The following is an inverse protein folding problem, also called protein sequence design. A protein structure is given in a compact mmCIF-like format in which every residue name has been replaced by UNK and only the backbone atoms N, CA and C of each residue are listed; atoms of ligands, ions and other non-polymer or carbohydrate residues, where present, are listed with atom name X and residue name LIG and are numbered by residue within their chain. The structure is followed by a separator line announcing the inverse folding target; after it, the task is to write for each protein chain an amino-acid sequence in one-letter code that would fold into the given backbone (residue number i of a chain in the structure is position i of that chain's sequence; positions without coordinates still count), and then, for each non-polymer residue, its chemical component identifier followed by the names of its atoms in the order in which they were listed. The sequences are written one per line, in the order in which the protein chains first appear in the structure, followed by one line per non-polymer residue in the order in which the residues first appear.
data_IF_682002333411
#
_entry.id   IF_682002333411
#
_cell.length_a   1.000
_cell.length_b   1.000
_cell.length_c   1.000
_cell.angle_alpha   90.00
_cell.angle_beta   90.00
_cell.angle_gamma   90.00
#
_symmetry.space_group_name_H-M   'P 1'
#
loop_
_entity.id
_entity.type
_entity.pdbx_description
1 polymer ?
#
# COMPACT_ATOMS: atom_id res chain seq x y z
N UNK A 1 -10.90 -58.09 -42.76
CA UNK A 1 -9.97 -57.42 -41.45
C UNK A 1 -9.41 -55.63 -41.27
N UNK A 2 -9.23 -55.25 -42.64
CA UNK A 2 -9.19 -53.69 -43.04
C UNK A 2 -10.08 -52.81 -42.28
N UNK A 3 -11.10 -53.13 -41.71
CA UNK A 3 -12.13 -52.18 -41.59
C UNK A 3 -12.07 -52.18 -39.99
N UNK A 4 -11.61 -52.66 -38.91
CA UNK A 4 -11.15 -52.51 -37.70
C UNK A 4 -10.58 -51.58 -37.34
N UNK A 5 -8.89 -51.40 -38.02
CA UNK A 5 -8.05 -50.69 -38.26
C UNK A 5 -8.65 -48.77 -38.03
N UNK A 6 -9.58 -48.83 -38.92
CA UNK A 6 -10.18 -47.29 -39.18
C UNK A 6 -11.01 -46.92 -37.99
N UNK A 7 -11.93 -48.20 -37.21
CA UNK A 7 -12.80 -47.25 -36.07
C UNK A 7 -11.45 -47.46 -34.71
N UNK A 8 -10.37 -47.90 -35.08
CA UNK A 8 -9.36 -47.74 -33.76
C UNK A 8 -8.81 -46.53 -34.29
N UNK A 9 -8.29 -45.79 -34.83
CA UNK A 9 -7.82 -44.36 -35.59
C UNK A 9 -8.44 -43.47 -35.07
N UNK A 10 -9.84 -43.59 -35.20
CA UNK A 10 -11.17 -42.58 -35.21
C UNK A 10 -10.86 -42.33 -33.51
N UNK A 11 -11.37 -44.05 -33.08
CA UNK A 11 -11.23 -43.70 -31.42
C UNK A 11 -10.04 -43.31 -30.92
N UNK A 12 -8.90 -42.81 -31.06
CA UNK A 12 -7.62 -42.66 -30.85
C UNK A 12 -7.50 -41.14 -30.91
N UNK A 13 -7.91 -40.56 -32.29
CA UNK A 13 -8.46 -39.54 -31.83
C UNK A 13 -9.09 -38.45 -31.60
N UNK A 14 -10.27 -38.89 -30.99
CA UNK A 14 -11.41 -38.30 -29.84
C UNK A 14 -10.57 -38.04 -28.62
N UNK A 15 -9.29 -38.53 -28.52
CA UNK A 15 -8.77 -38.86 -27.09
C UNK A 15 -7.78 -37.58 -26.55
N UNK A 16 -7.59 -36.85 -27.75
CA UNK A 16 -6.53 -35.92 -27.74
C UNK A 16 -7.46 -34.37 -27.99
N UNK A 17 -8.75 -34.61 -27.57
CA UNK A 17 -8.94 -33.27 -27.34
C UNK A 17 -8.49 -32.40 -25.76
N UNK A 18 -7.69 -31.49 -25.93
CA UNK A 18 -7.05 -31.03 -24.80
C UNK A 18 -8.47 -30.02 -24.75
N UNK A 19 -8.98 -30.10 -23.73
CA UNK A 19 -9.93 -29.00 -23.23
C UNK A 19 -9.06 -28.46 -22.20
N UNK A 20 -8.35 -27.01 -22.85
CA UNK A 20 -8.20 -25.64 -22.39
C UNK A 20 -9.08 -25.26 -21.41
N UNK A 21 -9.04 -25.74 -20.20
CA UNK A 21 -10.10 -24.98 -18.83
C UNK A 21 -8.82 -23.97 -18.78
N UNK A 22 -9.26 -23.00 -18.92
CA UNK A 22 -8.91 -21.79 -17.65
C UNK A 22 -8.43 -21.99 -17.15
N UNK A 23 -7.49 -21.74 -16.72
CA UNK A 23 -6.75 -21.57 -15.08
C UNK A 23 -7.09 -20.33 -14.45
N UNK A 24 -8.27 -20.21 -13.86
CA UNK A 24 -8.44 -19.11 -13.49
C UNK A 24 -7.96 -18.99 -11.52
N UNK A 25 -7.30 -17.96 -10.63
CA UNK A 25 -7.15 -18.34 -9.40
C UNK A 25 -7.10 -16.85 -8.93
N UNK A 26 -7.26 -16.48 -7.26
CA UNK A 26 -7.29 -15.33 -6.88
C UNK A 26 -6.20 -15.20 -6.05
N UNK A 27 -5.73 -13.93 -5.56
CA UNK A 27 -4.57 -13.82 -4.50
C UNK A 27 -5.41 -12.82 -3.64
N UNK A 28 -5.30 -12.64 -2.61
CA UNK A 28 -5.66 -11.69 -1.66
C UNK A 28 -4.05 -10.59 -1.17
N UNK A 29 -3.87 -9.99 -2.09
CA UNK A 29 -2.67 -8.84 -2.19
C UNK A 29 -2.73 -8.24 -0.59
N UNK A 30 -3.69 -7.99 0.06
CA UNK A 30 -3.97 -7.21 1.09
C UNK A 30 -3.35 -7.73 2.33
N UNK A 31 -3.27 -9.33 2.12
CA UNK A 31 -2.87 -10.91 3.20
C UNK A 31 -1.04 -10.73 2.50
N UNK A 32 -0.84 -10.55 1.46
CA UNK A 32 0.47 -10.49 1.00
C UNK A 32 1.27 -9.72 1.64
N UNK A 33 0.60 -8.51 1.80
CA UNK A 33 1.66 -7.56 2.56
C UNK A 33 1.83 -7.70 3.57
N UNK A 34 0.43 -7.29 4.27
CA UNK A 34 0.42 -8.20 6.19
C UNK A 34 1.57 -8.79 6.26
N UNK A 35 1.22 -9.89 6.03
CA UNK A 35 1.90 -11.33 5.94
C UNK A 35 3.74 -11.65 5.53
N UNK A 36 3.99 -11.17 4.30
CA UNK A 36 4.73 -11.16 4.06
C UNK A 36 6.27 -10.42 4.86
N UNK A 37 7.05 -10.92 4.59
CA UNK A 37 8.79 -10.34 5.34
C UNK A 37 8.88 -8.87 4.58
N UNK A 38 8.56 -8.51 3.60
CA UNK A 38 9.01 -7.02 2.94
C UNK A 38 7.82 -6.29 3.35
N UNK A 39 6.91 -6.95 3.31
CA UNK A 39 4.92 -6.21 3.83
C UNK A 39 5.50 -5.32 4.94
N UNK A 40 5.80 -6.31 5.92
CA UNK A 40 5.77 -5.93 7.40
C UNK A 40 7.27 -4.83 7.53
N UNK A 41 8.30 -5.13 7.36
CA UNK A 41 9.56 -4.22 7.01
C UNK A 41 8.76 -2.71 6.89
N UNK A 42 7.77 -2.73 5.67
CA UNK A 42 7.68 -1.25 5.16
C UNK A 42 6.27 -0.70 6.29
N UNK A 43 5.82 -1.30 6.53
CA UNK A 43 4.60 -1.20 7.46
C UNK A 43 5.70 -0.95 8.86
N UNK A 44 6.11 -1.08 9.57
CA UNK A 44 7.18 -0.79 10.30
C UNK A 44 7.51 0.35 10.12
N UNK A 45 8.44 0.45 8.92
CA UNK A 45 9.59 1.94 8.54
C UNK A 45 8.31 3.20 8.20
N UNK A 46 6.95 2.85 7.75
CA UNK A 46 5.82 4.08 7.60
C UNK A 46 5.33 4.29 8.95
N UNK A 47 5.16 3.42 9.88
CA UNK A 47 4.85 3.77 11.26
C UNK A 47 6.11 4.42 11.77
N UNK A 48 6.98 4.43 11.95
CA UNK A 48 7.91 4.70 12.52
C UNK A 48 8.22 6.30 11.94
N UNK A 49 7.95 6.31 10.41
CA UNK A 49 7.98 7.71 9.87
C UNK A 49 6.62 8.69 10.24
N UNK A 50 5.70 8.07 10.21
CA UNK A 50 4.50 8.74 10.68
C UNK A 50 4.38 8.95 12.36
N UNK A 51 4.67 8.63 13.23
CA UNK A 51 4.83 8.49 14.92
C UNK A 51 6.52 10.01 14.60
N UNK A 52 6.93 9.76 14.02
CA UNK A 52 7.87 10.83 13.97
C UNK A 52 7.47 12.20 12.93
N UNK A 53 6.68 12.25 12.58
CA UNK A 53 6.21 13.36 12.05
C UNK A 53 4.94 14.23 12.75
N UNK A 54 4.41 13.11 13.30
CA UNK A 54 3.21 13.06 14.61
C UNK A 54 4.30 14.26 15.62
N UNK A 55 5.12 13.68 16.67
CA UNK A 55 5.73 14.12 17.24
C UNK A 55 6.20 15.10 16.98
N UNK A 56 7.01 15.60 16.09
CA UNK A 56 7.21 16.91 15.21
C UNK A 56 6.47 18.08 15.13
N UNK A 57 5.12 17.34 14.59
CA UNK A 57 4.32 18.69 14.54
C UNK A 57 3.61 18.79 16.06
N UNK A 58 3.49 17.83 16.51
CA UNK A 58 3.24 18.78 18.17
C UNK A 58 3.96 19.25 19.13
N UNK A 59 5.28 19.10 18.76
CA UNK A 59 6.48 19.81 19.70
C UNK A 59 6.06 21.39 18.78
N UNK A 60 5.89 21.59 17.53
CA UNK A 60 5.50 22.74 17.07
C UNK A 60 4.60 23.46 17.17
N UNK A 61 3.42 23.22 17.57
CA UNK A 61 1.98 23.60 18.05
C UNK A 61 2.31 23.92 19.19
N UNK A 62 2.56 23.26 20.11
CA UNK A 62 3.01 23.18 21.87
C UNK A 62 3.95 24.57 21.96
N UNK A 63 5.03 24.48 21.08
CA UNK A 63 6.14 25.78 21.16
C UNK A 63 5.01 27.43 20.35
N UNK A 64 4.43 26.92 19.58
CA UNK A 64 3.39 28.29 19.12
C UNK A 64 1.77 28.51 19.92
N UNK A 65 1.72 27.80 20.97
CA UNK A 65 0.67 27.81 21.58
C UNK A 65 1.32 28.30 23.10
N UNK A 66 2.89 27.96 23.28
CA UNK A 66 3.13 28.78 24.35
C UNK A 66 3.77 30.61 23.72
N UNK A 67 3.75 30.54 22.27
CA UNK A 67 4.60 32.05 22.65
C UNK A 67 2.90 32.54 22.46
N UNK A 68 2.05 32.09 22.10
CA UNK A 68 0.32 32.98 21.84
C UNK A 68 0.11 33.15 23.70
N UNK A 69 0.44 32.47 24.16
CA UNK A 69 0.28 31.94 25.72
C UNK A 69 1.00 33.74 26.23
N UNK A 70 1.99 33.64 26.26
CA UNK A 70 3.20 34.74 26.62
C UNK A 70 2.93 36.02 25.89
N UNK A 71 2.28 35.83 24.47
CA UNK A 71 1.33 37.39 24.12
C UNK A 71 0.49 37.92 25.05
N UNK A 72 -0.44 36.77 25.22
CA UNK A 72 -1.51 37.19 26.11
C UNK A 72 -1.28 37.68 27.44
N UNK A 73 -0.30 37.21 28.08
CA UNK A 73 0.17 37.37 29.64
C UNK A 73 1.04 39.34 29.56
N UNK A 74 1.47 39.20 28.09
CA UNK A 74 2.16 40.74 28.04
C UNK A 74 1.21 41.82 27.43
N UNK A 75 0.03 41.27 26.99
CA UNK A 75 -0.77 42.28 26.54
C UNK A 75 -1.24 43.66 26.83
N UNK A 76 -1.38 43.84 28.33
CA UNK A 76 -1.66 44.82 29.41
C UNK A 76 -0.19 45.61 29.69
N UNK A 77 0.92 44.97 29.39
CA UNK A 77 1.86 45.38 29.94
C UNK A 77 3.38 46.22 28.98
N UNK A 78 2.99 45.48 27.95
CA UNK A 78 3.98 46.13 26.51
C UNK A 78 2.72 47.23 25.83
N UNK A 79 3.95 48.16 25.12
CA UNK A 79 2.93 49.11 24.30
C UNK A 79 2.31 48.41 23.35
N UNK A 80 1.86 49.51 22.58
CA UNK A 80 0.74 48.70 21.26
C UNK A 80 1.34 48.26 20.25
N UNK A 81 2.72 49.07 20.05
CA UNK A 81 3.14 48.70 18.71
C UNK A 81 3.69 47.70 18.82
N UNK A 82 4.86 47.08 20.15
CA UNK A 82 5.40 45.98 20.44
C UNK A 82 4.67 44.83 20.76
N UNK A 83 2.68 45.12 20.67
CA UNK A 83 1.83 43.91 20.85
C UNK A 83 1.75 43.60 19.35
N UNK A 84 1.81 44.34 18.54
CA UNK A 84 1.39 44.47 17.38
C UNK A 84 2.58 43.46 16.01
N UNK A 85 3.64 43.77 17.10
CA UNK A 85 4.96 43.30 16.28
C UNK A 85 4.97 41.73 16.75
N UNK A 86 5.02 41.57 18.24
CA UNK A 86 4.58 40.17 18.40
C UNK A 86 3.84 39.21 17.80
N UNK A 87 2.20 40.10 17.81
CA UNK A 87 1.20 39.15 17.07
C UNK A 87 1.59 39.14 15.79
N UNK A 88 1.97 39.66 14.33
CA UNK A 88 2.52 39.20 13.57
C UNK A 88 3.32 38.58 13.13
N UNK A 89 4.59 38.81 13.97
CA UNK A 89 5.33 37.46 14.13
C UNK A 89 4.83 35.69 14.55
N UNK A 90 3.65 35.99 15.75
CA UNK A 90 3.14 34.85 16.06
C UNK A 90 2.39 34.17 14.93
N UNK A 91 1.42 35.27 13.69
CA UNK A 91 0.81 35.00 12.32
C UNK A 91 1.71 34.26 11.09
N UNK A 92 2.80 34.93 11.28
CA UNK A 92 3.81 34.53 10.32
C UNK A 92 4.09 33.11 10.71
N UNK A 93 4.67 32.75 11.87
CA UNK A 93 4.89 31.55 12.06
C UNK A 93 4.29 30.36 12.58
N UNK A 94 2.57 31.13 12.71
CA UNK A 94 1.18 30.01 12.84
C UNK A 94 1.71 29.27 10.59
N UNK A 95 1.51 30.51 9.81
CA UNK A 95 1.68 30.50 8.38
C UNK A 95 2.69 29.31 7.86
N UNK A 96 3.41 29.35 8.92
CA UNK A 96 5.01 28.46 8.06
C UNK A 96 4.90 27.42 8.71
N UNK A 97 4.17 27.10 9.97
CA UNK A 97 3.94 25.68 10.17
C UNK A 97 2.65 25.15 9.44
N UNK A 98 1.71 25.79 9.04
CA UNK A 98 0.55 25.02 7.94
C UNK A 98 1.33 24.94 6.75
N UNK A 99 2.16 25.72 6.27
CA UNK A 99 2.93 24.71 5.39
C UNK A 99 3.82 23.73 5.23
N UNK A 100 4.38 23.76 6.64
CA UNK A 100 5.35 22.94 6.75
C UNK A 100 4.50 21.42 7.07
N UNK A 101 3.59 21.93 7.71
CA UNK A 101 2.64 20.39 7.42
C UNK A 101 2.06 19.94 6.54
N UNK A 102 1.43 21.02 6.10
CA UNK A 102 1.26 20.30 4.05
C UNK A 102 2.25 19.89 3.51
N UNK A 103 3.44 20.35 3.40
CA UNK A 103 4.58 19.65 2.69
C UNK A 103 5.16 18.06 3.33
N UNK A 104 4.57 17.93 5.06
CA UNK A 104 5.16 16.89 5.67
C UNK A 104 3.97 15.83 5.38
N UNK A 105 2.34 15.99 5.34
CA UNK A 105 1.49 14.94 4.42
C UNK A 105 1.77 14.69 3.91
N UNK A 106 1.72 15.28 2.58
CA UNK A 106 2.13 15.07 0.82
C UNK A 106 3.92 14.39 0.95
N UNK A 107 4.42 14.24 1.70
CA UNK A 107 6.22 13.77 1.59
C UNK A 107 5.63 12.30 2.25
N UNK A 108 4.43 12.41 3.26
CA UNK A 108 4.81 11.24 3.80
C UNK A 108 3.48 10.33 2.88
N UNK A 109 2.96 10.82 2.09
CA UNK A 109 1.51 10.12 1.34
C UNK A 109 2.57 9.95 0.13
N UNK A 110 3.37 10.36 -0.64
CA UNK A 110 4.52 9.95 -2.07
C UNK A 110 5.29 8.92 -1.48
N UNK A 111 5.84 8.88 0.19
CA UNK A 111 6.53 8.06 0.44
C UNK A 111 5.44 6.83 0.94
N UNK A 112 4.69 6.79 0.97
CA UNK A 112 3.75 5.55 1.17
C UNK A 112 3.46 4.87 -0.25
N UNK A 113 3.47 6.07 -0.99
CA UNK A 113 2.78 5.16 -2.69
C UNK A 113 3.85 4.58 -3.12
N UNK A 114 5.00 5.33 -3.07
CA UNK A 114 6.26 4.89 -3.60
C UNK A 114 6.96 3.31 -2.77
N UNK A 115 6.41 3.36 -1.77
CA UNK A 115 6.87 2.13 -0.92
C UNK A 115 5.54 0.77 -1.32
N UNK A 116 4.70 1.21 -1.30
CA UNK A 116 3.31 0.57 -2.09
C UNK A 116 3.51 -0.39 -3.46
N UNK A 117 3.91 0.90 -4.26
CA UNK A 117 4.61 0.50 -5.63
C UNK A 117 5.96 -0.13 -5.68
N UNK A 118 6.77 -0.46 -4.94
CA UNK A 118 7.73 -1.62 -5.00
C UNK A 118 7.36 -2.51 -4.30
N UNK A 119 6.67 -2.89 -3.29
CA UNK A 119 5.86 -3.98 -3.29
C UNK A 119 5.04 -4.78 -4.13
N UNK A 120 4.05 -3.60 -4.55
CA UNK A 120 3.42 -4.81 -5.94
C UNK A 120 4.22 -4.72 -6.87
N UNK A 121 5.49 -4.26 -7.00
CA UNK A 121 6.37 -4.99 -8.50
C UNK A 121 6.92 -6.65 -8.46
N UNK A 122 7.46 -6.04 -7.26
CA UNK A 122 8.32 -7.77 -6.48
C UNK A 122 6.82 -9.03 -6.43
N UNK A 123 5.76 -8.27 -6.17
CA UNK A 123 4.81 -9.43 -5.60
C UNK A 123 4.30 -9.53 -7.53
N UNK A 124 4.03 -8.82 -8.01
CA UNK A 124 3.93 -9.19 -9.58
C UNK A 124 5.08 -9.88 -10.40
N UNK A 125 6.21 -10.08 -9.70
CA UNK A 125 7.30 -10.69 -10.34
C UNK A 125 6.84 -12.34 -9.89
N UNK A 126 7.00 -12.40 -8.78
CA UNK A 126 6.52 -13.34 -8.08
C UNK A 126 5.63 -14.52 -8.22
N UNK A 127 4.21 -13.59 -8.54
CA UNK A 127 3.05 -13.80 -9.19
C UNK A 127 3.13 -14.69 -10.47
N UNK A 128 3.95 -13.76 -11.36
CA UNK A 128 3.93 -14.47 -12.26
C UNK A 128 4.80 -15.59 -12.88
N UNK A 129 5.80 -15.88 -11.92
CA UNK A 129 6.70 -17.27 -11.73
C UNK A 129 5.69 -18.37 -11.52
N UNK A 130 4.85 -17.90 -10.39
CA UNK A 130 4.16 -18.70 -9.46
C UNK A 130 3.02 -19.31 -11.01
N UNK A 131 2.66 -18.72 -11.65
CA UNK A 131 1.29 -18.09 -12.96
C UNK A 131 2.29 -19.72 -13.52
N UNK A 132 3.46 -19.56 -14.45
CA UNK A 132 4.36 -20.01 -15.19
C UNK A 132 4.66 -21.46 -14.51
N UNK A 133 4.93 -21.82 -13.62
CA UNK A 133 5.10 -23.16 -13.40
C UNK A 133 3.76 -23.69 -13.23
N UNK A 134 2.68 -23.09 -12.39
CA UNK A 134 1.57 -24.05 -12.22
C UNK A 134 0.35 -23.96 -13.78
N UNK A 135 0.49 -23.36 -14.75
CA UNK A 135 0.00 -23.38 -15.67
C UNK A 135 -1.51 -22.45 -15.82
N UNK A 136 -1.19 -21.29 -14.77
CA UNK A 136 -2.51 -20.26 -14.64
C UNK A 136 -2.70 -19.16 -15.56
N UNK A 137 -3.55 -19.27 -16.01
CA UNK A 137 -3.73 -17.86 -17.14
C UNK A 137 -4.43 -16.68 -16.77
N UNK A 138 -5.07 -16.39 -15.67
CA UNK A 138 -5.40 -15.42 -15.28
C UNK A 138 -5.35 -15.29 -13.80
N UNK A 139 -4.82 -14.31 -12.81
CA UNK A 139 -4.84 -14.32 -11.49
C UNK A 139 -5.65 -12.58 -11.17
N UNK A 140 -6.57 -12.62 -10.37
CA UNK A 140 -7.14 -11.46 -9.70
C UNK A 140 -7.24 -11.32 -8.25
N UNK A 141 -7.08 -10.25 -7.82
CA UNK A 141 -7.64 -9.44 -6.76
C UNK A 141 -8.38 -10.36 -5.89
N UNK A 142 -8.15 -10.80 -4.61
CA UNK A 142 -9.41 -11.65 -3.63
C UNK A 142 -10.60 -10.28 -3.66
N UNK A 143 -10.40 -8.87 -3.93
CA UNK A 143 -11.22 -7.97 -3.48
C UNK A 143 -12.06 -7.67 -4.66
N UNK A 144 -11.99 -8.24 -5.80
CA UNK A 144 -12.84 -8.32 -6.62
C UNK A 144 -13.68 -9.10 -6.66
N UNK A 145 -13.45 -9.73 -6.60
CA UNK A 145 -14.59 -11.52 -6.51
C UNK A 145 -15.32 -11.26 -4.97
N UNK A 146 -16.41 -11.14 -5.92
CA UNK A 146 -17.54 -11.46 -4.53
C UNK A 146 -18.12 -12.73 -4.11
N UNK A 147 -17.42 -14.38 -5.02
CA UNK A 147 -17.81 -15.22 -4.17
C UNK A 147 -16.81 -15.93 -5.44
N UNK A 148 -15.94 -17.41 -4.73
CA UNK A 148 -14.59 -17.78 -5.11
C UNK A 148 -14.67 -19.42 -4.36
N UNK A 149 -14.97 -20.12 -5.00
CA UNK A 149 -13.57 -21.22 -4.10
C UNK A 149 -12.69 -21.24 -3.47
N UNK A 150 -12.11 -22.06 -1.97
CA UNK A 150 -11.06 -22.01 -1.55
C UNK A 150 -9.80 -22.25 -2.36
N UNK A 151 -10.45 -23.54 -3.16
CA UNK A 151 -9.59 -24.31 -3.51
C UNK A 151 -8.45 -23.41 -5.02
N UNK A 152 -9.30 -22.06 -5.96
CA UNK A 152 -8.50 -21.61 -6.45
C UNK A 152 -7.97 -20.42 -5.71
N UNK A 153 -8.08 -20.28 -4.08
CA UNK A 153 -7.19 -19.23 -3.37
C UNK A 153 -5.47 -19.68 -3.49
N UNK A 154 -4.63 -18.83 -4.27
CA UNK A 154 -3.17 -19.22 -4.47
C UNK A 154 -2.40 -18.56 -3.12
N UNK A 155 -3.52 -17.82 -2.42
CA UNK A 155 -2.20 -16.17 -1.57
C UNK A 155 -1.13 -16.86 -0.72
N UNK A 156 -1.64 -18.11 -0.08
CA UNK A 156 -0.53 -19.07 0.59
C UNK A 156 0.66 -19.00 0.52
N UNK A 157 0.07 -20.25 -0.84
CA UNK A 157 1.34 -20.55 -2.14
C UNK A 157 2.46 -19.80 -2.15
N UNK A 158 1.10 -18.23 -2.96
CA UNK A 158 2.22 -17.01 -2.83
C UNK A 158 2.89 -16.66 -1.95
N UNK A 159 2.52 -17.01 -0.75
CA UNK A 159 3.49 -16.20 0.59
C UNK A 159 4.22 -16.88 0.83
N UNK A 160 4.38 -18.29 0.44
CA UNK A 160 5.46 -19.29 0.68
C UNK A 160 6.92 -19.04 -0.11
N UNK A 161 6.57 -18.20 -1.50
CA UNK A 161 8.01 -17.80 -2.34
C UNK A 161 8.22 -16.02 -2.32
N UNK A 162 7.49 -15.51 -1.11
CA UNK A 162 7.84 -13.99 -0.92
C UNK A 162 9.08 -14.33 0.21
#
# INVERSE_FOLDING_TARGET
MKKINYYLIIFFILFFTNSYANNIVFVDMDYLIKNSSIGKKIINQLEKEDKKNINILKQREDSLKKIENDIKKKQNIISQEELQKEVNLLKKKISEFKSEKNKMVQNFSKLKNDELNKILKEFNIIIQQYMSKNSIDIVFDKKNIYIGKSSIDITLKVLENI
#
